data_IF_878344278840
#
_entry.id   IF_878344278840
#
_cell.length_a   1.000
_cell.length_b   1.000
_cell.length_c   1.000
_cell.angle_alpha   90.00
_cell.angle_beta   90.00
_cell.angle_gamma   90.00
#
_symmetry.space_group_name_H-M   'P 1'
#
loop_
_entity.id
_entity.type
_entity.pdbx_description
1 polymer ?
#
# COMPACT_ATOMS: atom_id res chain seq x y z
N UNK A 1 32.13 83.05 -38.73
CA UNK A 1 32.02 83.04 -37.33
C UNK A 1 31.04 83.43 -36.48
N UNK A 2 30.07 82.24 -36.18
CA UNK A 2 30.93 80.74 -35.40
C UNK A 2 29.89 79.99 -34.63
N UNK A 3 29.98 79.25 -35.97
CA UNK A 3 28.92 77.68 -35.76
C UNK A 3 29.22 77.04 -34.05
N UNK A 4 27.82 77.24 -33.25
CA UNK A 4 28.12 76.58 -32.25
C UNK A 4 27.94 74.78 -32.18
N UNK A 5 29.43 74.09 -32.07
CA UNK A 5 29.05 72.59 -31.85
C UNK A 5 28.71 72.26 -30.67
N UNK A 6 27.38 71.34 -30.54
CA UNK A 6 27.36 70.81 -29.58
C UNK A 6 28.01 69.86 -29.07
N UNK A 7 28.26 69.36 -27.70
CA UNK A 7 29.07 68.02 -27.57
C UNK A 7 27.92 66.45 -27.28
N UNK A 8 28.66 65.91 -28.12
CA UNK A 8 28.12 64.65 -28.35
C UNK A 8 28.88 63.78 -27.03
N UNK A 9 27.66 63.35 -25.97
CA UNK A 9 27.68 62.37 -24.98
C UNK A 9 27.99 61.06 -25.78
N UNK A 10 29.00 60.03 -24.85
CA UNK A 10 29.24 58.91 -25.05
C UNK A 10 28.64 58.07 -24.59
N UNK A 11 27.82 57.26 -25.24
CA UNK A 11 26.85 56.39 -25.19
C UNK A 11 27.75 55.17 -23.48
N UNK A 12 26.63 55.05 -22.58
CA UNK A 12 26.97 54.05 -21.80
C UNK A 12 26.82 52.53 -22.48
N UNK A 13 28.16 52.47 -21.04
CA UNK A 13 28.15 50.46 -21.99
C UNK A 13 26.83 49.68 -21.28
N UNK A 14 26.65 49.10 -22.30
CA UNK A 14 25.79 48.15 -22.00
C UNK A 14 25.79 47.15 -20.68
N UNK A 15 25.05 47.66 -19.76
CA UNK A 15 25.02 46.47 -18.45
C UNK A 15 24.88 45.24 -19.50
N UNK A 16 25.81 44.72 -19.05
CA UNK A 16 25.67 42.76 -18.97
C UNK A 16 24.63 41.91 -18.16
N UNK A 17 24.01 41.56 -19.06
CA UNK A 17 22.88 41.23 -18.71
C UNK A 17 22.99 39.53 -17.59
N UNK A 18 22.70 39.78 -16.25
CA UNK A 18 22.87 39.08 -15.03
C UNK A 18 22.48 37.82 -15.88
N UNK A 19 23.12 36.82 -15.33
CA UNK A 19 22.76 35.26 -15.85
C UNK A 19 21.49 34.98 -15.10
N UNK A 20 19.98 34.46 -15.47
CA UNK A 20 19.07 34.32 -14.87
C UNK A 20 19.87 33.12 -13.33
N UNK A 21 19.69 33.71 -12.29
CA UNK A 21 19.81 33.10 -11.27
C UNK A 21 19.22 31.38 -11.12
N UNK A 22 19.88 30.55 -11.91
CA UNK A 22 19.30 29.35 -11.57
C UNK A 22 18.42 28.71 -10.19
N UNK A 23 16.96 27.85 -10.60
CA UNK A 23 16.56 27.63 -9.55
C UNK A 23 17.08 27.27 -8.57
N UNK A 24 17.12 27.38 -7.29
CA UNK A 24 17.88 26.92 -6.36
C UNK A 24 17.04 25.54 -6.14
N UNK A 25 17.75 24.08 -6.37
CA UNK A 25 17.52 23.08 -6.11
C UNK A 25 17.04 23.21 -4.44
N UNK A 26 15.56 23.33 -4.09
CA UNK A 26 15.22 22.58 -2.70
C UNK A 26 15.77 20.88 -2.67
N UNK A 27 16.60 20.92 -2.12
CA UNK A 27 17.11 19.75 -2.45
C UNK A 27 16.27 19.39 -0.86
N UNK A 28 15.34 18.03 -0.90
CA UNK A 28 14.77 17.67 -0.33
C UNK A 28 15.22 17.77 1.32
N UNK A 29 14.70 18.19 2.02
CA UNK A 29 15.04 17.99 3.70
C UNK A 29 15.05 16.83 4.29
N UNK A 30 15.90 15.95 3.51
CA UNK A 30 16.12 14.25 4.17
C UNK A 30 16.84 14.30 5.58
N UNK A 31 16.66 15.13 6.52
CA UNK A 31 16.74 15.36 7.51
C UNK A 31 16.39 15.78 8.64
N UNK A 32 15.09 15.37 8.53
CA UNK A 32 13.93 15.33 9.58
C UNK A 32 13.83 14.23 10.05
N UNK A 33 14.76 12.82 10.07
CA UNK A 33 14.18 11.91 11.09
C UNK A 33 14.08 12.48 12.69
N UNK A 34 12.44 12.74 12.48
CA UNK A 34 12.62 12.60 14.04
C UNK A 34 12.73 12.07 14.78
N UNK A 35 13.80 12.42 15.61
CA UNK A 35 14.47 11.70 16.74
C UNK A 35 13.55 11.04 17.91
N UNK A 36 13.06 10.26 17.48
CA UNK A 36 12.33 9.16 18.38
C UNK A 36 13.52 8.30 19.19
N UNK A 37 14.30 9.21 19.66
CA UNK A 37 15.63 9.21 20.58
C UNK A 37 14.64 9.07 22.16
N UNK A 38 13.56 8.27 22.46
CA UNK A 38 14.04 8.37 24.26
C UNK A 38 15.19 8.92 24.89
N UNK A 39 14.98 10.12 25.22
CA UNK A 39 15.65 11.20 25.59
C UNK A 39 17.14 10.70 26.02
N UNK A 40 18.23 11.26 25.45
CA UNK A 40 19.53 11.03 26.12
C UNK A 40 19.53 10.45 27.45
N UNK A 41 19.09 10.25 28.17
CA UNK A 41 18.87 9.79 29.72
C UNK A 41 19.10 8.14 29.88
N UNK A 42 20.15 7.96 29.66
CA UNK A 42 20.34 5.86 30.24
C UNK A 42 19.01 5.57 31.10
N UNK A 43 18.28 6.81 31.66
CA UNK A 43 17.33 5.84 32.66
C UNK A 43 16.04 5.77 31.80
N UNK A 44 15.70 6.87 31.28
CA UNK A 44 14.44 6.66 30.45
C UNK A 44 14.81 5.53 28.93
N UNK A 45 15.79 5.44 28.94
CA UNK A 45 16.65 4.04 27.53
C UNK A 45 16.07 2.54 28.76
N UNK A 46 16.42 2.73 29.45
CA UNK A 46 16.14 1.57 30.13
C UNK A 46 14.74 1.03 30.86
N UNK A 47 13.55 2.17 31.01
CA UNK A 47 12.90 1.93 31.80
C UNK A 47 12.22 1.79 30.38
N UNK A 48 12.35 2.70 29.27
CA UNK A 48 11.41 2.22 27.53
C UNK A 48 11.72 0.22 27.45
N UNK A 49 12.95 -0.03 27.13
CA UNK A 49 13.01 -1.14 27.97
C UNK A 49 12.52 -2.29 27.84
N UNK A 50 12.63 -2.02 29.52
CA UNK A 50 11.92 -2.67 30.10
C UNK A 50 10.29 -2.70 29.97
N UNK A 51 9.78 -1.59 29.39
CA UNK A 51 8.49 -1.72 29.27
C UNK A 51 8.41 -2.53 28.20
N UNK A 52 9.48 -2.25 27.04
CA UNK A 52 9.05 -3.10 25.68
C UNK A 52 9.03 -4.90 26.09
N UNK A 53 9.83 -4.93 26.97
CA UNK A 53 10.29 -6.45 27.80
C UNK A 53 9.21 -7.24 27.92
N UNK A 54 8.73 -6.55 29.04
CA UNK A 54 7.73 -6.62 29.41
C UNK A 54 6.36 -6.93 28.38
N UNK A 55 6.07 -5.66 27.87
CA UNK A 55 5.27 -5.99 26.47
C UNK A 55 5.01 -7.17 26.02
N UNK A 56 6.44 -7.42 25.40
CA UNK A 56 6.69 -8.71 24.72
C UNK A 56 6.79 -9.93 25.31
N UNK A 57 7.08 -10.23 26.60
CA UNK A 57 6.44 -11.25 27.27
C UNK A 57 5.19 -11.61 27.86
N UNK A 58 4.01 -10.17 27.92
CA UNK A 58 2.88 -10.34 27.76
C UNK A 58 1.99 -11.02 26.62
N UNK A 59 2.90 -10.54 25.30
CA UNK A 59 2.06 -10.89 23.75
C UNK A 59 2.68 -12.34 23.83
N UNK A 60 3.57 -13.17 24.26
CA UNK A 60 4.22 -14.30 24.25
C UNK A 60 3.92 -15.01 25.08
N UNK A 61 3.01 -14.57 26.25
CA UNK A 61 2.43 -15.84 27.15
C UNK A 61 0.72 -16.68 26.42
N UNK A 62 0.52 -15.65 25.78
CA UNK A 62 -0.65 -16.79 25.25
C UNK A 62 0.03 -17.80 23.86
N UNK A 63 1.43 -17.79 23.09
CA UNK A 63 1.62 -18.45 22.35
C UNK A 63 2.72 -19.78 23.11
N UNK A 64 3.23 -19.15 24.08
CA UNK A 64 4.27 -20.04 24.73
C UNK A 64 3.08 -21.13 25.48
N UNK A 65 1.93 -20.83 25.83
CA UNK A 65 0.91 -21.34 26.35
C UNK A 65 0.19 -22.41 25.16
N UNK A 66 -0.48 -21.55 24.13
CA UNK A 66 -0.67 -22.02 23.23
C UNK A 66 0.08 -23.43 22.61
N UNK A 67 1.38 -23.50 22.84
CA UNK A 67 3.01 -24.19 22.47
C UNK A 67 2.70 -25.43 23.13
N UNK A 68 2.67 -25.17 24.73
CA UNK A 68 2.31 -25.80 25.78
C UNK A 68 1.14 -26.51 25.40
N UNK A 69 0.10 -26.65 25.57
CA UNK A 69 -0.83 -27.23 25.01
C UNK A 69 -1.05 -28.15 24.06
N UNK A 70 -0.12 -28.04 23.10
CA UNK A 70 0.06 -28.70 21.92
C UNK A 70 0.65 -29.93 22.30
N UNK A 71 1.41 -30.54 22.95
CA UNK A 71 2.10 -31.14 24.13
C UNK A 71 0.91 -32.00 25.13
N UNK A 72 -0.18 -31.50 25.37
CA UNK A 72 -0.29 -32.26 26.49
C UNK A 72 -1.68 -33.19 25.96
N UNK A 73 -2.32 -33.63 26.94
CA UNK A 73 -3.14 -35.18 26.79
C UNK A 73 -4.33 -34.22 26.56
N UNK A 74 -5.68 -34.74 26.06
CA UNK A 74 -6.91 -34.33 25.90
C UNK A 74 -7.71 -34.35 27.51
N UNK A 75 -6.80 -35.25 28.48
CA UNK A 75 -7.86 -35.08 29.26
C UNK A 75 -6.81 -33.79 30.38
N UNK A 76 -5.28 -33.65 30.24
CA UNK A 76 -4.32 -32.55 30.38
C UNK A 76 -5.51 -31.37 30.11
N UNK A 77 -5.23 -31.12 28.65
CA UNK A 77 -5.63 -29.98 28.11
C UNK A 77 -7.26 -29.15 28.95
N UNK A 78 -7.42 -30.36 29.16
CA UNK A 78 -9.57 -29.91 29.49
C UNK A 78 -9.88 -29.66 31.16
N UNK A 79 -8.46 -29.95 31.90
CA UNK A 79 -8.45 -29.92 33.29
C UNK A 79 -8.16 -28.33 33.91
N UNK A 80 -9.28 -27.48 34.34
CA UNK A 80 -9.39 -26.41 35.02
C UNK A 80 -7.93 -26.19 36.05
N UNK A 81 -7.44 -27.41 36.73
CA UNK A 81 -6.43 -26.73 37.60
C UNK A 81 -5.08 -27.25 37.17
N UNK A 82 -4.91 -26.89 36.06
CA UNK A 82 -3.57 -27.33 35.48
C UNK A 82 -2.84 -27.03 34.11
N UNK A 83 -3.22 -25.53 33.95
CA UNK A 83 -3.26 -24.64 32.89
C UNK A 83 -1.79 -24.44 32.57
N UNK A 84 -1.22 -24.75 33.20
CA UNK A 84 0.28 -24.51 32.73
C UNK A 84 1.14 -25.56 32.56
N UNK A 85 1.36 -26.46 33.35
CA UNK A 85 2.09 -27.65 33.84
C UNK A 85 1.76 -29.44 33.62
N UNK A 86 1.51 -29.95 32.28
CA UNK A 86 0.84 -31.38 32.39
C UNK A 86 1.61 -32.28 33.50
N UNK A 87 0.46 -33.21 34.02
CA UNK A 87 0.75 -33.96 34.67
C UNK A 87 1.64 -35.37 34.68
N UNK A 88 1.05 -35.74 33.51
CA UNK A 88 1.01 -37.12 32.82
C UNK A 88 2.22 -36.77 31.90
N UNK A 89 3.26 -35.70 31.86
CA UNK A 89 4.29 -35.51 31.00
C UNK A 89 3.81 -34.93 29.33
N UNK A 90 5.07 -34.40 28.69
CA UNK A 90 5.03 -34.39 27.22
C UNK A 90 4.87 -35.37 26.65
N UNK A 91 3.60 -35.00 25.60
CA UNK A 91 3.09 -36.30 24.92
C UNK A 91 2.95 -35.83 23.31
N UNK A 92 2.55 -36.76 22.69
CA UNK A 92 3.04 -36.31 21.22
C UNK A 92 1.91 -37.23 19.83
N UNK A 93 1.06 -37.89 21.41
CA UNK A 93 -0.20 -38.67 20.82
C UNK A 93 -1.49 -37.39 20.01
N UNK A 94 -1.16 -36.35 20.41
CA UNK A 94 -2.28 -35.71 19.59
C UNK A 94 -1.55 -35.28 18.01
N UNK A 95 -0.62 -35.09 17.20
CA UNK A 95 0.18 -34.85 16.30
C UNK A 95 -0.09 -36.22 15.90
N UNK A 96 0.22 -37.48 16.42
CA UNK A 96 -0.08 -38.59 15.60
C UNK A 96 -1.51 -39.11 14.84
N UNK A 97 -2.30 -38.51 16.14
CA UNK A 97 -3.97 -38.50 15.91
C UNK A 97 -4.25 -37.82 14.59
N UNK A 98 -3.67 -36.74 14.76
CA UNK A 98 -4.07 -35.77 13.49
C UNK A 98 -3.92 -36.26 12.03
N UNK A 99 -2.18 -36.79 12.37
CA UNK A 99 -1.71 -37.58 10.78
C UNK A 99 -2.11 -38.59 10.94
N UNK A 100 -2.23 -39.36 11.47
CA UNK A 100 -3.49 -40.80 11.18
C UNK A 100 -4.82 -41.03 10.41
N UNK A 101 -5.48 -39.51 11.51
CA UNK A 101 -7.03 -39.46 11.22
C UNK A 101 -7.50 -38.75 9.87
N UNK A 102 -6.51 -37.88 10.21
CA UNK A 102 -7.09 -36.23 9.45
C UNK A 102 -6.14 -36.14 8.12
N UNK A 103 -7.08 -35.38 6.70
CA UNK A 103 -6.32 -35.15 6.05
C UNK A 103 -5.60 -33.80 6.06
N UNK A 104 -4.66 -33.61 6.41
CA UNK A 104 -3.79 -32.69 6.79
C UNK A 104 -3.24 -32.15 5.78
N UNK A 105 -2.48 -32.47 5.09
CA UNK A 105 -2.30 -32.48 3.77
C UNK A 105 -3.45 -31.83 2.53
N UNK A 106 -3.79 -32.36 2.52
CA UNK A 106 -5.57 -31.68 1.63
C UNK A 106 -5.76 -30.02 2.57
N UNK A 107 -5.95 -30.24 3.73
CA UNK A 107 -6.77 -28.93 4.21
C UNK A 107 -5.53 -28.01 4.24
N UNK A 108 -4.16 -28.48 4.37
CA UNK A 108 -3.39 -27.21 4.06
C UNK A 108 -2.87 -26.66 2.57
N UNK A 109 -3.57 -27.69 1.72
CA UNK A 109 -3.40 -27.54 -0.06
C UNK A 109 -5.11 -26.57 0.03
N UNK A 110 -5.95 -26.84 0.38
CA UNK A 110 -7.01 -25.69 0.20
C UNK A 110 -6.93 -24.47 0.93
N UNK A 111 -6.55 -24.43 2.19
CA UNK A 111 -6.40 -23.72 2.69
C UNK A 111 -4.95 -22.41 2.22
N UNK A 112 -3.93 -22.88 1.26
CA UNK A 112 -3.43 -22.17 0.32
C UNK A 112 -3.76 -21.87 -0.96
N UNK A 113 -4.50 -22.72 -1.43
CA UNK A 113 -5.01 -22.66 -2.58
C UNK A 113 -5.93 -21.64 -2.29
N UNK A 114 -7.00 -21.42 -1.42
CA UNK A 114 -7.46 -20.55 -1.05
C UNK A 114 -7.18 -18.54 -0.76
N UNK A 115 -6.44 -19.24 -0.05
CA UNK A 115 -5.34 -17.59 0.37
C UNK A 115 -4.77 -17.22 -0.55
N UNK A 116 -3.85 -17.97 -1.59
CA UNK A 116 -3.74 -17.55 -2.71
C UNK A 116 -4.17 -16.87 -3.51
N UNK A 117 -5.48 -17.41 -3.72
CA UNK A 117 -6.21 -17.22 -4.72
C UNK A 117 -6.78 -15.63 -4.36
N UNK A 118 -7.54 -15.63 -3.41
CA UNK A 118 -7.85 -14.46 -2.77
C UNK A 118 -6.93 -13.40 -2.65
N UNK A 119 -5.36 -13.86 -2.35
CA UNK A 119 -4.52 -12.36 -2.48
C UNK A 119 -4.47 -11.81 -3.98
N UNK A 120 -3.92 -12.90 -4.88
CA UNK A 120 -4.13 -12.65 -6.43
C UNK A 120 -4.76 -11.68 -6.36
N UNK A 121 -6.16 -12.11 -6.72
CA UNK A 121 -7.72 -11.54 -7.27
C UNK A 121 -8.00 -10.14 -6.63
N UNK A 122 -7.33 -9.85 -5.40
CA UNK A 122 -7.54 -9.18 -4.59
C UNK A 122 -6.59 -8.01 -4.56
N UNK A 123 -5.24 -8.36 -4.95
CA UNK A 123 -4.23 -7.25 -5.18
C UNK A 123 -4.49 -6.83 -6.15
N UNK A 124 -5.03 -7.66 -7.37
CA UNK A 124 -4.95 -7.21 -8.98
C UNK A 124 -5.95 -5.92 -8.78
N UNK A 125 -7.48 -7.13 -8.48
CA UNK A 125 -8.47 -5.55 -8.82
C UNK A 125 -8.38 -4.78 -7.72
N UNK A 126 -7.98 -4.74 -6.83
CA UNK A 126 -7.77 -3.62 -5.90
C UNK A 126 -6.40 -2.30 -6.24
N UNK A 127 -5.19 -3.00 -7.19
CA UNK A 127 -4.39 -1.79 -7.90
C UNK A 127 -4.75 -1.34 -8.96
N UNK A 128 -5.40 -2.02 -9.61
CA UNK A 128 -6.11 -1.40 -10.95
C UNK A 128 -7.05 -0.66 -10.50
N UNK A 129 -8.07 -0.39 -9.66
CA UNK A 129 -9.17 0.05 -9.01
C UNK A 129 -8.46 1.35 -8.49
N UNK A 130 -7.46 1.09 -7.43
CA UNK A 130 -6.43 2.35 -6.95
C UNK A 130 -5.63 3.38 -8.31
N UNK A 131 -4.66 2.30 -8.89
CA UNK A 131 -4.39 3.25 -9.98
C UNK A 131 -5.39 3.70 -10.98
N UNK A 132 -6.53 3.44 -11.02
CA UNK A 132 -7.29 4.46 -11.87
C UNK A 132 -8.14 5.84 -10.98
N UNK A 133 -8.37 5.35 -9.44
CA UNK A 133 -8.74 6.71 -8.66
C UNK A 133 -7.64 7.39 -8.80
N UNK A 134 -6.32 7.50 -8.62
CA UNK A 134 -5.42 8.29 -8.43
C UNK A 134 -4.97 8.80 -10.47
N UNK A 135 -4.83 8.11 -11.11
CA UNK A 135 -4.47 8.70 -12.06
C UNK A 135 -5.14 9.00 -13.33
N UNK A 136 -6.27 8.35 -13.46
CA UNK A 136 -7.73 9.13 -14.80
C UNK A 136 -8.41 9.66 -13.96
N UNK A 137 -8.87 10.38 -14.79
CA UNK A 137 -10.08 11.77 -14.88
C UNK A 137 -11.56 11.34 -15.33
N UNK A 138 -12.14 10.57 -14.50
CA UNK A 138 -13.75 9.77 -15.15
C UNK A 138 -14.45 10.66 -14.52
N UNK A 139 -15.95 10.89 -14.73
CA UNK A 139 -16.61 11.75 -14.55
C UNK A 139 -17.21 11.08 -13.22
N UNK A 140 -17.15 11.67 -11.93
CA UNK A 140 -17.89 10.43 -10.44
C UNK A 140 -16.73 10.29 -9.61
N UNK A 141 -15.92 10.23 -10.03
CA UNK A 141 -14.37 9.83 -9.36
C UNK A 141 -14.60 10.16 -7.99
N UNK A 142 -14.96 11.43 -7.35
CA UNK A 142 -15.27 11.62 -6.36
C UNK A 142 -16.03 10.90 -5.40
N UNK A 143 -17.29 10.60 -6.05
CA UNK A 143 -18.53 10.00 -5.38
C UNK A 143 -18.26 8.89 -5.00
N UNK A 144 -17.86 7.84 -6.31
CA UNK A 144 -17.37 6.33 -6.18
C UNK A 144 -16.09 5.87 -5.09
N UNK A 145 -15.06 6.99 -5.16
CA UNK A 145 -13.90 6.59 -4.29
C UNK A 145 -14.49 7.13 -2.51
N UNK A 146 -15.85 7.97 -2.74
CA UNK A 146 -16.17 8.22 -1.07
C UNK A 146 -17.09 7.04 -1.02
N UNK A 147 -17.83 6.48 -1.85
CA UNK A 147 -18.80 5.14 -1.78
C UNK A 147 -17.65 3.88 -1.03
N UNK A 148 -16.44 3.45 -1.97
CA UNK A 148 -15.34 2.86 -1.52
C UNK A 148 -15.15 3.33 -0.36
N UNK A 149 -15.02 3.92 0.30
CA UNK A 149 -14.47 4.97 1.71
C UNK A 149 -15.20 4.87 2.39
N UNK A 150 -16.54 4.52 2.18
CA UNK A 150 -17.27 4.84 3.07
C UNK A 150 -18.15 2.77 3.27
N UNK A 151 -17.58 2.29 2.48
CA UNK A 151 -17.79 0.24 2.48
C UNK A 151 -16.80 0.18 3.36
N UNK A 152 -15.68 1.08 3.96
CA UNK A 152 -14.28 0.84 4.81
C UNK A 152 -15.39 0.52 6.46
N UNK A 153 -16.38 1.02 6.59
CA UNK A 153 -16.94 1.17 8.00
C UNK A 153 -17.68 -0.13 8.07
N UNK A 154 -18.32 -0.72 7.06
CA UNK A 154 -19.17 -1.79 7.12
C UNK A 154 -17.91 -3.10 7.55
N UNK A 155 -18.22 -3.91 9.19
CA UNK A 155 -17.61 -4.94 9.75
C UNK A 155 -17.65 -5.70 8.54
N UNK A 156 -16.46 -6.72 7.91
CA UNK A 156 -17.29 -7.73 7.17
C UNK A 156 -18.13 -8.72 7.76
N UNK A 157 -17.50 -9.09 9.21
CA UNK A 157 -18.54 -10.01 10.09
C UNK A 157 -19.97 -10.11 9.85
N UNK A 158 -20.47 -9.01 9.64
CA UNK A 158 -21.71 -8.67 9.05
C UNK A 158 -22.16 -8.91 8.03
N UNK A 159 -21.40 -9.20 7.13
CA UNK A 159 -21.64 -9.48 5.61
C UNK A 159 -21.53 -11.24 5.52
N UNK A 160 -21.21 -11.47 6.54
CA UNK A 160 -21.23 -13.57 5.87
C UNK A 160 -22.73 -13.76 5.75
N UNK A 161 -23.63 -13.50 6.53
CA UNK A 161 -25.14 -13.95 6.34
C UNK A 161 -25.69 -13.60 4.65
N UNK A 162 -25.39 -12.22 4.81
CA UNK A 162 -25.65 -12.00 3.01
C UNK A 162 -24.95 -12.91 1.64
N UNK A 163 -23.53 -12.93 2.30
CA UNK A 163 -22.72 -13.35 1.46
C UNK A 163 -23.26 -14.43 0.92
N UNK A 164 -23.08 -15.72 2.24
CA UNK A 164 -24.14 -17.15 1.93
C UNK A 164 -25.21 -16.89 0.93
N UNK A 165 -26.26 -16.20 1.85
CA UNK A 165 -27.56 -16.32 0.87
C UNK A 165 -27.35 -15.81 -0.83
N UNK A 166 -25.78 -15.05 -1.18
CA UNK A 166 -25.53 -14.81 -3.02
C UNK A 166 -24.89 -16.26 -3.38
N UNK A 167 -24.20 -16.69 -2.39
CA UNK A 167 -23.45 -17.76 -2.67
C UNK A 167 -24.54 -18.99 -3.31
N UNK A 168 -25.60 -19.09 -2.29
CA UNK A 168 -26.27 -19.92 -2.34
C UNK A 168 -27.63 -19.81 -3.77
N UNK A 169 -27.73 -18.47 -4.25
CA UNK A 169 -28.20 -17.99 -5.09
C UNK A 169 -28.09 -18.03 -6.39
N UNK A 170 -26.68 -18.25 -6.64
CA UNK A 170 -25.62 -18.42 -7.31
C UNK A 170 -25.35 -19.72 -7.17
N UNK A 171 -25.57 -21.09 -6.90
CA UNK A 171 -25.73 -21.66 -7.27
C UNK A 171 -23.64 -22.55 -6.81
N UNK A 172 -23.10 -21.78 -6.33
CA UNK A 172 -21.58 -22.14 -5.82
C UNK A 172 -21.58 -22.27 -4.22
N UNK A 173 -22.50 -22.36 -3.86
CA UNK A 173 -22.48 -23.64 -2.40
C UNK A 173 -21.62 -24.82 -2.38
N UNK A 174 -20.69 -25.04 -1.75
CA UNK A 174 -19.26 -26.34 -0.92
C UNK A 174 -19.01 -26.09 -2.55
N UNK A 175 -18.29 -25.15 -2.45
CA UNK A 175 -17.19 -24.87 -3.71
C UNK A 175 -15.87 -24.06 -3.26
N UNK A 176 -14.78 -24.15 -3.55
CA UNK A 176 -13.88 -22.86 -3.25
C UNK A 176 -14.08 -21.33 -3.67
N UNK A 177 -15.23 -21.88 -4.72
CA UNK A 177 -15.79 -20.06 -5.22
C UNK A 177 -16.22 -19.20 -4.29
N UNK A 178 -17.13 -20.13 -3.39
CA UNK A 178 -18.27 -19.59 -2.91
C UNK A 178 -17.48 -18.86 -1.59
N UNK A 179 -15.93 -19.37 -1.33
CA UNK A 179 -15.64 -18.82 -0.59
C UNK A 179 -14.28 -17.36 -0.71
N UNK A 180 -13.85 -17.76 -2.19
CA UNK A 180 -12.86 -17.08 -2.69
C UNK A 180 -13.66 -15.86 -3.20
N UNK A 181 -14.97 -15.83 -3.85
CA UNK A 181 -15.23 -14.87 -4.48
C UNK A 181 -15.85 -13.83 -3.27
N UNK A 182 -16.74 -13.88 -2.34
CA UNK A 182 -16.70 -12.45 -1.15
C UNK A 182 -15.64 -12.12 -0.84
N UNK A 183 -14.19 -12.80 -0.45
CA UNK A 183 -13.44 -11.88 -0.40
C UNK A 183 -12.57 -10.95 -0.75
N UNK A 184 -12.55 -11.35 -2.20
CA UNK A 184 -12.34 -10.43 -3.33
C UNK A 184 -12.65 -9.27 -3.10
N UNK A 185 -13.40 -8.84 -2.56
CA UNK A 185 -14.11 -7.25 -2.23
C UNK A 185 -13.56 -6.94 -1.28
N UNK A 186 -11.99 -5.99 -0.88
CA UNK A 186 -11.05 -5.46 -0.58
C UNK A 186 -11.66 -3.77 -0.45
N UNK A 187 -12.65 -3.10 -0.12
CA UNK A 187 -12.45 -1.09 -0.02
C UNK A 187 -11.23 -0.86 0.50
N UNK A 188 -10.79 -1.12 1.72
CA UNK A 188 -9.70 -1.13 2.64
C UNK A 188 -7.96 -0.98 1.63
N UNK A 189 -7.99 -2.36 0.59
CA UNK A 189 -7.26 -2.59 0.05
C UNK A 189 -7.13 -1.44 -1.13
N UNK A 190 -7.96 -1.17 -2.01
CA UNK A 190 -8.18 -0.16 -2.43
C UNK A 190 -8.06 1.19 -2.03
N UNK A 191 -8.33 1.93 -1.10
CA UNK A 191 -8.06 2.98 -0.25
C UNK A 191 -6.38 3.27 -0.34
N UNK A 192 -6.02 1.92 0.40
CA UNK A 192 -4.50 2.04 0.98
C UNK A 192 -3.26 2.37 -0.28
N UNK A 193 -3.59 1.47 -1.38
CA UNK A 193 -3.02 1.33 -2.58
C UNK A 193 -3.21 2.64 -3.65
N UNK A 194 -4.31 3.53 -3.67
CA UNK A 194 -4.74 4.77 -4.07
C UNK A 194 -3.37 5.75 -2.94
N UNK A 195 -4.01 5.65 -1.86
CA UNK A 195 -3.01 6.55 -1.20
C UNK A 195 -1.46 5.86 -1.56
N UNK A 196 -1.12 5.10 -1.93
CA UNK A 196 0.47 4.99 -2.39
C UNK A 196 0.37 4.89 -3.83
N UNK A 197 -0.08 5.10 -4.83
CA UNK A 197 0.05 5.70 -5.98
C UNK A 197 -0.05 6.91 -5.71
N UNK A 198 -0.97 7.46 -5.00
CA UNK A 198 -0.98 9.79 -5.02
C UNK A 198 0.46 9.91 -4.38
N UNK A 199 1.55 9.39 -3.31
CA UNK A 199 2.51 9.70 -2.78
C UNK A 199 3.54 9.08 -3.62
N UNK A 200 3.30 8.52 -5.04
CA UNK A 200 4.59 9.09 -6.32
C UNK A 200 3.93 9.92 -6.78
N UNK A 201 5.74 10.90 -7.23
CA UNK A 201 5.89 11.69 -7.88
C UNK A 201 5.47 11.04 -9.42
N UNK A 202 4.22 12.19 -9.71
CA UNK A 202 3.92 12.27 -11.34
C UNK A 202 4.98 11.95 -12.40
N UNK A 203 6.44 12.74 -11.93
CA UNK A 203 8.28 13.11 -12.80
C UNK A 203 8.18 11.42 -13.05
N UNK A 204 8.75 10.56 -12.58
CA UNK A 204 8.58 8.76 -12.53
C UNK A 204 8.08 8.25 -13.88
N UNK A 205 6.76 8.40 -13.48
CA UNK A 205 5.98 8.06 -14.62
C UNK A 205 5.98 8.57 -15.82
N UNK A 206 6.71 10.47 -16.11
CA UNK A 206 6.68 10.70 -17.18
C UNK A 206 8.02 10.49 -17.60
N UNK A 207 8.74 10.05 -16.75
CA UNK A 207 10.18 9.65 -17.46
C UNK A 207 9.86 7.88 -17.82
N UNK A 208 9.48 7.37 -17.10
CA UNK A 208 9.35 6.23 -17.66
C UNK A 208 8.81 5.86 -19.35
N UNK A 209 7.39 7.29 -19.21
CA UNK A 209 6.92 7.06 -20.70
C UNK A 209 7.94 7.99 -21.99
N UNK A 210 9.14 8.65 -21.62
CA UNK A 210 10.04 9.29 -22.60
C UNK A 210 10.75 8.17 -22.46
N UNK A 211 11.37 7.36 -21.47
CA UNK A 211 12.32 6.18 -21.35
C UNK A 211 11.48 4.88 -22.48
N UNK A 212 10.70 5.18 -23.06
CA UNK A 212 10.00 4.14 -23.47
C UNK A 212 9.41 2.07 -22.86
N UNK A 213 9.56 2.46 -21.50
CA UNK A 213 9.35 1.67 -21.04
C UNK A 213 8.09 1.35 -20.53
N UNK A 214 6.76 2.32 -20.56
CA UNK A 214 5.64 2.42 -20.86
C UNK A 214 5.07 2.25 -22.19
N UNK A 215 5.04 0.95 -22.67
CA UNK A 215 3.75 1.21 -24.22
C UNK A 215 2.31 0.67 -23.62
N UNK A 216 1.77 1.64 -23.32
CA UNK A 216 0.30 1.96 -23.55
C UNK A 216 -0.13 3.34 -23.51
N UNK A 217 -0.46 3.44 -25.07
CA UNK A 217 -1.72 4.50 -25.03
C UNK A 217 -0.42 6.08 -25.57
N UNK A 218 -0.63 6.20 -26.36
CA UNK A 218 -0.32 7.50 -27.33
C UNK A 218 -0.25 9.01 -26.55
N UNK A 219 0.49 9.72 -27.04
CA UNK A 219 0.49 11.09 -27.57
C UNK A 219 1.62 11.27 -28.58
N UNK A 220 2.03 11.84 -29.38
CA UNK A 220 2.58 12.07 -30.28
C UNK A 220 3.91 13.39 -29.64
N UNK A 221 4.91 13.72 -30.21
CA UNK A 221 5.58 14.37 -29.98
C UNK A 221 5.31 15.79 -30.40
N UNK A 222 4.63 16.40 -29.36
CA UNK A 222 4.83 18.14 -28.96
C UNK A 222 6.17 18.92 -28.91
N UNK A 223 7.02 18.67 -30.14
CA UNK A 223 7.98 19.64 -30.92
C UNK A 223 7.78 21.00 -30.01
N UNK A 224 8.02 21.33 -28.70
CA UNK A 224 8.42 22.94 -28.25
C UNK A 224 10.06 23.06 -29.00
N UNK A 225 10.07 23.92 -29.56
CA UNK A 225 11.41 24.27 -30.01
C UNK A 225 11.66 25.39 -29.30
N UNK A 226 12.97 25.67 -28.72
CA UNK A 226 13.33 26.74 -27.76
C UNK A 226 13.38 28.72 -27.98
N UNK A 227 12.53 28.47 -29.13
CA UNK A 227 12.51 30.30 -29.79
C UNK A 227 11.02 30.78 -30.28
N UNK A 228 10.30 30.68 -29.10
CA UNK A 228 9.43 32.12 -28.83
C UNK A 228 8.55 32.81 -29.56
N UNK A 229 7.76 31.38 -30.24
CA UNK A 229 6.74 31.56 -31.78
C UNK A 229 5.53 30.57 -31.74
N UNK A 230 4.45 30.91 -30.68
CA UNK A 230 3.33 29.84 -30.71
C UNK A 230 2.59 30.53 -32.13
N UNK A 231 2.10 29.91 -33.36
CA UNK A 231 1.31 30.09 -34.22
C UNK A 231 0.47 29.05 -34.41
N UNK A 232 -0.64 29.10 -33.51
CA UNK A 232 -2.35 28.91 -33.78
C UNK A 232 -2.29 27.77 -34.07
N UNK A 233 -4.00 27.06 -34.11
CA UNK A 233 -4.62 26.16 -33.29
C UNK A 233 -4.43 24.47 -34.08
N UNK A 234 -4.18 23.67 -33.16
CA UNK A 234 -4.72 22.08 -33.70
C UNK A 234 -5.76 21.99 -34.31
N UNK A 235 -5.50 21.90 -35.46
CA UNK A 235 -6.75 21.03 -36.82
C UNK A 235 -5.74 19.85 -37.18
N UNK A 236 -6.75 18.98 -36.66
CA UNK A 236 -6.53 17.68 -37.80
C UNK A 236 -5.47 17.17 -38.70
N UNK A 237 -5.06 16.14 -38.42
CA UNK A 237 -4.86 14.74 -38.59
C UNK A 237 -3.60 14.16 -38.43
N UNK A 238 -5.06 13.03 -38.07
CA UNK A 238 -4.55 11.24 -37.29
C UNK A 238 -3.93 11.28 -38.83
N UNK A 239 -2.93 10.34 -39.33
CA UNK A 239 -3.08 9.84 -40.09
C UNK A 239 -1.84 8.27 -39.40
#
# INVERSE_FOLDING_TARGET
MTSTELPVRPAAPARAARPPRAPRSTRPDTGRRTGLTLGESRLARALALAALAVLALVWLLPMAWALLTAFKSEQDASDPGHWFLPRHGFTLHGFSTVWERGDLPLWMLNSFLVSAAVTVITVLVSAMAGYAFSRTVFAGRRRLFALTVAAVLVPPQLLVVPWFRQMLTLHLVDTYAAVILPQTVAPVMVFILKKHFDSLPRELEEAARIDGRVTGASSGPCCCRSRGRCWRPCRSSCS
#
